data_IF_819132166395
#
_entry.id   IF_819132166395
#
_cell.length_a   1.000
_cell.length_b   1.000
_cell.length_c   1.000
_cell.angle_alpha   90.00
_cell.angle_beta   90.00
_cell.angle_gamma   90.00
#
_symmetry.space_group_name_H-M   'P 1'
#
loop_
_entity.id
_entity.type
_entity.pdbx_description
1 polymer ?
#
# COMPACT_ATOMS: atom_id res chain seq x y z
N UNK A 1 -17.08 -64.64 48.23
CA UNK A 1 -18.46 -64.37 47.42
C UNK A 1 -17.78 -63.42 46.57
N UNK A 2 -17.29 -63.65 45.67
CA UNK A 2 -16.88 -62.74 44.29
C UNK A 2 -17.77 -62.48 43.75
N UNK A 3 -18.10 -60.58 43.81
CA UNK A 3 -18.95 -60.01 43.03
C UNK A 3 -18.55 -59.78 41.29
N UNK A 4 -18.38 -60.88 40.15
CA UNK A 4 -18.62 -60.35 39.36
C UNK A 4 -19.02 -59.48 38.32
N UNK A 5 -18.43 -58.17 38.36
CA UNK A 5 -19.17 -56.58 37.34
C UNK A 5 -18.90 -57.31 36.19
N UNK A 6 -20.29 -57.37 35.01
CA UNK A 6 -20.00 -57.76 33.94
C UNK A 6 -19.77 -56.13 32.99
N UNK A 7 -18.02 -56.17 32.88
CA UNK A 7 -17.70 -55.44 32.15
C UNK A 7 -18.23 -54.96 30.61
N UNK A 8 -19.34 -56.06 29.75
CA UNK A 8 -19.34 -56.21 28.42
C UNK A 8 -20.78 -54.36 29.29
N UNK A 9 -21.75 -54.87 29.35
CA UNK A 9 -22.32 -53.71 29.61
C UNK A 9 -22.11 -52.17 29.80
N UNK A 10 -21.12 -51.92 30.71
CA UNK A 10 -20.47 -50.23 30.79
C UNK A 10 -19.74 -49.92 29.28
N UNK A 11 -19.51 -50.69 28.53
CA UNK A 11 -18.88 -50.30 26.94
C UNK A 11 -20.05 -50.24 26.00
N UNK A 12 -21.20 -50.89 26.20
CA UNK A 12 -22.37 -50.29 25.22
C UNK A 12 -22.93 -48.76 25.23
N UNK A 13 -22.99 -48.37 26.62
CA UNK A 13 -23.15 -46.75 26.60
C UNK A 13 -22.49 -45.99 26.69
N UNK A 14 -21.36 -46.51 26.51
CA UNK A 14 -20.15 -44.99 26.02
C UNK A 14 -20.09 -45.04 24.58
N UNK A 15 -20.40 -46.04 23.95
CA UNK A 15 -20.18 -45.95 22.71
C UNK A 15 -21.70 -45.06 21.68
N UNK A 16 -22.48 -45.47 22.77
CA UNK A 16 -24.11 -44.08 21.98
C UNK A 16 -23.52 -43.04 22.83
N UNK A 17 -22.51 -42.53 23.78
CA UNK A 17 -22.42 -41.26 23.98
C UNK A 17 -21.22 -40.60 23.28
N UNK A 18 -20.43 -41.45 22.93
CA UNK A 18 -19.25 -41.18 22.29
C UNK A 18 -19.62 -40.93 20.46
N UNK A 19 -20.68 -41.45 20.27
CA UNK A 19 -21.55 -41.17 18.78
C UNK A 19 -21.90 -39.99 18.92
N UNK A 20 -22.93 -39.83 20.06
CA UNK A 20 -23.53 -38.17 20.05
C UNK A 20 -22.52 -36.86 20.35
N UNK A 21 -21.76 -37.58 21.09
CA UNK A 21 -20.55 -35.80 21.08
C UNK A 21 -19.69 -36.23 20.01
N UNK A 22 -19.44 -36.91 19.19
CA UNK A 22 -19.10 -36.86 18.00
C UNK A 22 -20.11 -36.18 17.28
N UNK A 23 -21.42 -36.25 16.71
CA UNK A 23 -22.25 -35.44 16.43
C UNK A 23 -22.81 -34.11 16.43
N UNK A 24 -22.12 -33.60 17.73
CA UNK A 24 -22.98 -31.99 18.29
C UNK A 24 -21.12 -31.81 17.80
N UNK A 25 -20.04 -31.99 17.70
CA UNK A 25 -19.00 -31.54 17.21
C UNK A 25 -18.76 -31.67 15.74
N UNK A 26 -19.18 -32.30 15.21
CA UNK A 26 -19.44 -31.99 13.49
C UNK A 26 -20.76 -31.21 13.16
N UNK A 27 -21.09 -30.29 13.44
CA UNK A 27 -22.22 -29.13 13.08
C UNK A 27 -21.42 -27.83 13.22
N UNK A 28 -20.34 -27.78 13.49
CA UNK A 28 -19.34 -26.13 14.16
C UNK A 28 -18.21 -26.03 13.18
N UNK A 29 -18.33 -27.05 12.08
CA UNK A 29 -17.09 -26.54 11.06
C UNK A 29 -17.56 -25.88 9.90
N UNK A 30 -18.69 -25.19 9.93
CA UNK A 30 -19.01 -24.65 9.13
C UNK A 30 -18.59 -22.87 9.10
N UNK A 31 -17.33 -23.06 9.76
CA UNK A 31 -16.50 -22.01 9.50
C UNK A 31 -16.98 -21.21 8.06
N UNK A 32 -17.56 -20.51 7.88
CA UNK A 32 -17.61 -19.02 6.47
C UNK A 32 -16.28 -18.77 6.83
N UNK A 33 -15.71 -18.85 5.32
CA UNK A 33 -14.35 -18.42 4.94
C UNK A 33 -15.03 -17.13 4.83
N UNK A 34 -14.43 -16.05 5.53
CA UNK A 34 -14.58 -15.01 5.44
C UNK A 34 -13.40 -14.60 4.58
N UNK A 35 -14.05 -13.83 3.78
CA UNK A 35 -13.37 -13.84 2.87
C UNK A 35 -12.93 -12.16 3.33
N UNK A 36 -11.08 -12.13 2.84
CA UNK A 36 -10.25 -11.47 3.16
C UNK A 36 -10.58 -10.13 3.07
N UNK A 37 -11.83 -9.41 4.35
CA UNK A 37 -11.97 -7.85 4.33
C UNK A 37 -10.52 -7.36 3.86
N UNK A 38 -10.68 -6.92 2.45
CA UNK A 38 -10.38 -4.86 2.21
C UNK A 38 -9.78 -4.53 3.43
N UNK A 39 -8.96 -4.99 4.29
CA UNK A 39 -7.62 -4.19 5.13
C UNK A 39 -6.62 -3.44 3.79
N UNK A 40 -6.94 -4.44 2.61
CA UNK A 40 -5.24 -4.02 1.93
C UNK A 40 -5.50 -2.20 1.11
N UNK A 41 -6.77 -1.88 1.01
CA UNK A 41 -7.08 -0.59 0.85
C UNK A 41 -6.70 0.66 1.48
N UNK A 42 -6.84 0.33 3.16
CA UNK A 42 -6.20 1.51 3.64
C UNK A 42 -4.75 1.51 3.51
N UNK A 43 -4.08 1.07 3.77
CA UNK A 43 -2.79 1.00 3.19
C UNK A 43 -2.03 1.06 2.29
N UNK A 44 -3.15 1.20 0.89
CA UNK A 44 -2.36 1.40 -0.34
C UNK A 44 -2.41 2.78 -0.63
N UNK A 45 -3.23 4.20 0.27
CA UNK A 45 -3.29 5.41 -0.21
C UNK A 45 -2.36 6.03 0.61
N UNK A 46 -1.85 5.16 1.43
CA UNK A 46 -0.23 6.29 2.22
C UNK A 46 1.03 5.73 1.33
N UNK A 47 0.91 5.49 0.55
CA UNK A 47 2.75 5.17 -0.41
C UNK A 47 1.99 5.68 -1.79
N UNK A 48 3.49 6.44 -1.89
CA UNK A 48 3.66 6.93 -3.18
C UNK A 48 3.39 5.38 -4.53
N UNK A 49 2.79 5.79 -5.87
CA UNK A 49 3.00 4.98 -6.18
C UNK A 49 3.47 5.83 -8.12
N UNK A 50 4.67 4.50 -7.72
CA UNK A 50 5.36 5.19 -10.14
C UNK A 50 3.53 4.31 -10.38
N UNK A 51 3.46 5.70 -11.19
CA UNK A 51 2.41 4.68 -12.37
C UNK A 51 3.03 4.66 -14.15
N UNK A 52 4.12 5.54 -13.95
CA UNK A 52 4.57 5.18 -15.09
C UNK A 52 6.18 5.89 -15.36
N UNK A 53 6.71 5.22 -16.00
CA UNK A 53 9.01 5.76 -16.46
C UNK A 53 9.38 4.76 -17.76
N UNK A 54 9.64 5.65 -18.66
CA UNK A 54 10.00 4.76 -19.48
C UNK A 54 11.18 3.88 -19.23
N UNK A 55 12.07 4.30 -18.67
CA UNK A 55 13.36 3.76 -17.99
C UNK A 55 13.47 3.60 -16.58
N UNK A 56 13.78 2.93 -15.97
CA UNK A 56 13.35 2.27 -14.46
C UNK A 56 14.89 1.48 -14.38
N UNK A 57 16.13 2.00 -13.28
CA UNK A 57 17.38 1.14 -12.69
C UNK A 57 17.27 1.04 -11.97
N UNK A 58 18.01 0.28 -10.89
CA UNK A 58 18.70 0.32 -9.59
C UNK A 58 19.76 0.21 -9.12
N UNK A 59 20.87 1.55 -9.12
CA UNK A 59 22.19 1.05 -9.01
C UNK A 59 22.36 1.48 -7.51
N UNK A 60 23.04 0.69 -6.99
CA UNK A 60 23.42 0.49 -4.96
C UNK A 60 24.47 0.85 -5.00
N UNK A 61 25.48 1.10 -6.06
CA UNK A 61 27.19 1.33 -5.73
C UNK A 61 27.07 2.95 -6.72
N UNK A 62 25.93 3.37 -7.26
CA UNK A 62 25.60 4.70 -7.93
C UNK A 62 25.95 6.05 -7.20
N UNK A 63 25.41 7.13 -7.90
CA UNK A 63 25.90 8.26 -7.30
C UNK A 63 24.17 9.06 -6.20
N UNK A 64 23.57 8.13 -6.05
CA UNK A 64 21.96 8.20 -5.18
C UNK A 64 21.79 6.95 -4.83
N UNK A 65 23.12 6.28 -4.09
CA UNK A 65 22.21 4.58 -3.44
C UNK A 65 20.79 4.66 -2.83
N UNK A 66 20.22 3.50 -2.96
CA UNK A 66 19.16 3.27 -2.25
C UNK A 66 17.94 3.71 -3.37
N UNK A 67 18.25 4.77 -4.05
CA UNK A 67 17.08 5.12 -5.55
C UNK A 67 16.63 4.12 -6.40
N UNK A 68 15.67 4.31 -6.97
CA UNK A 68 15.38 3.99 -8.35
C UNK A 68 15.60 4.57 -8.89
N UNK A 69 16.33 4.85 -10.00
CA UNK A 69 16.66 5.80 -11.13
C UNK A 69 15.26 5.91 -12.45
N UNK A 70 14.25 6.89 -12.17
CA UNK A 70 13.57 6.92 -13.54
C UNK A 70 13.76 7.94 -14.76
N UNK A 71 13.43 8.16 -15.66
CA UNK A 71 13.82 8.62 -16.74
C UNK A 71 12.43 7.97 -18.01
N UNK A 72 12.54 9.84 -18.74
CA UNK A 72 11.18 9.68 -19.59
C UNK A 72 10.03 9.50 -19.12
N UNK A 73 9.06 10.28 -19.20
CA UNK A 73 7.55 10.01 -19.36
C UNK A 73 7.36 9.88 -17.73
N UNK A 74 8.23 10.17 -16.81
CA UNK A 74 7.92 9.59 -15.09
C UNK A 74 6.64 10.14 -14.50
N UNK A 75 5.81 9.24 -14.19
CA UNK A 75 4.46 9.97 -13.13
C UNK A 75 4.33 8.78 -12.31
N UNK A 76 3.63 10.39 -11.10
CA UNK A 76 3.80 9.24 -9.70
C UNK A 76 2.28 9.64 -9.56
N UNK A 77 1.87 8.38 -8.29
CA UNK A 77 0.42 9.04 -7.61
C UNK A 77 0.30 9.09 -6.33
N UNK A 78 -0.26 10.01 -5.56
CA UNK A 78 0.13 9.97 -4.30
C UNK A 78 -1.58 10.48 -3.51
N UNK A 79 -2.74 9.68 -3.23
CA UNK A 79 -3.57 10.18 -2.41
C UNK A 79 -4.57 10.80 -3.26
N UNK A 80 -4.81 10.56 -4.56
CA UNK A 80 -5.31 11.06 -5.53
C UNK A 80 -5.16 12.80 -6.23
N UNK A 81 -3.08 13.16 -5.92
CA UNK A 81 -2.01 14.04 -6.61
C UNK A 81 -2.17 13.34 -7.12
N UNK A 82 -1.20 13.35 -8.78
CA UNK A 82 -0.68 13.13 -9.58
C UNK A 82 0.58 14.31 -10.20
N UNK A 83 1.68 13.52 -10.39
CA UNK A 83 2.73 14.33 -10.40
C UNK A 83 3.47 13.56 -11.70
N UNK A 84 4.04 14.84 -12.81
CA UNK A 84 4.70 14.05 -14.02
C UNK A 84 6.04 15.03 -14.17
N UNK A 85 6.95 14.01 -14.60
CA UNK A 85 8.67 14.62 -15.13
C UNK A 85 9.57 14.22 -16.12
N UNK A 86 10.18 14.71 -16.45
CA UNK A 86 11.34 13.82 -17.22
C UNK A 86 12.25 12.84 -16.07
N UNK A 87 12.23 13.22 -15.11
CA UNK A 87 13.40 11.90 -14.86
C UNK A 87 13.04 12.19 -13.10
N UNK A 88 13.33 10.98 -12.70
CA UNK A 88 13.26 11.17 -11.13
C UNK A 88 14.18 10.22 -10.38
N UNK A 89 14.39 10.52 -9.00
CA UNK A 89 15.07 9.43 -7.70
C UNK A 89 13.72 8.73 -7.12
N UNK A 90 13.94 7.61 -7.05
CA UNK A 90 12.39 7.16 -6.26
C UNK A 90 12.83 6.38 -4.87
N UNK A 91 12.97 6.72 -3.60
CA UNK A 91 12.83 6.08 -2.61
C UNK A 91 12.02 5.25 -2.02
N UNK A 92 11.46 4.13 -2.78
CA UNK A 92 10.22 3.38 -1.90
C UNK A 92 10.44 3.34 -0.73
N UNK A 93 11.89 3.38 0.37
CA UNK A 93 11.45 2.58 1.49
C UNK A 93 11.27 3.88 2.14
N UNK A 94 11.91 5.01 1.93
CA UNK A 94 10.92 6.57 2.58
C UNK A 94 10.10 7.21 2.14
N UNK A 95 9.63 6.71 0.98
CA UNK A 95 8.46 6.99 0.49
C UNK A 95 7.96 8.22 0.26
N UNK A 96 9.39 8.90 -0.58
CA UNK A 96 9.74 9.93 -0.93
C UNK A 96 9.93 9.54 -2.63
N UNK A 97 10.83 11.06 -3.38
CA UNK A 97 10.62 11.28 -4.73
C UNK A 97 11.94 12.79 -4.65
N UNK A 98 12.38 12.72 -5.66
CA UNK A 98 12.78 14.04 -6.07
C UNK A 98 12.78 13.88 -7.47
N UNK A 99 12.05 14.99 -8.24
CA UNK A 99 11.72 14.58 -9.73
C UNK A 99 12.23 16.06 -10.39
N UNK A 100 12.80 15.93 -11.51
CA UNK A 100 13.96 16.69 -12.50
C UNK A 100 12.74 16.99 -13.78
N UNK A 101 12.60 18.53 -13.73
CA UNK A 101 12.43 18.67 -15.62
C UNK A 101 11.15 18.75 -15.59
N UNK A 102 10.87 19.79 -16.25
CA UNK A 102 9.26 20.25 -16.35
C UNK A 102 7.88 19.68 -15.60
N UNK A 103 8.84 19.86 -14.48
CA UNK A 103 7.41 18.94 -13.31
C UNK A 103 5.94 19.62 -13.15
N UNK A 104 5.08 18.66 -13.40
CA UNK A 104 3.96 19.19 -12.97
C UNK A 104 2.96 18.47 -12.19
N UNK A 105 2.46 19.07 -11.27
CA UNK A 105 1.41 18.05 -9.80
C UNK A 105 0.58 18.99 -10.34
N UNK A 106 -0.79 18.06 -10.32
CA UNK A 106 -1.82 17.96 -9.86
C UNK A 106 -3.14 17.58 -8.89
N UNK A 107 -3.83 18.26 -8.26
CA UNK A 107 -4.31 17.65 -7.02
C UNK A 107 -5.81 18.47 -7.34
N UNK A 108 -6.81 17.11 -7.79
CA UNK A 108 -8.20 17.81 -8.21
C UNK A 108 -8.30 18.90 -9.02
N UNK A 109 -9.19 19.67 -9.42
CA UNK A 109 -9.27 20.13 -10.09
C UNK A 109 -9.28 21.83 -10.10
N UNK A 110 -8.36 22.00 -8.54
CA UNK A 110 -8.26 22.99 -7.40
C UNK A 110 -6.46 23.91 -7.57
N UNK A 111 -5.85 22.71 -7.50
CA UNK A 111 -4.38 23.20 -7.77
C UNK A 111 -3.51 22.41 -8.28
N UNK A 112 -2.56 23.45 -9.06
CA UNK A 112 -1.92 22.94 -9.91
C UNK A 112 0.21 23.65 -9.60
N UNK A 113 0.98 22.68 -9.79
CA UNK A 113 2.11 23.34 -9.42
C UNK A 113 3.11 22.91 -10.68
N UNK A 114 3.82 23.71 -11.21
CA UNK A 114 4.51 23.89 -12.12
C UNK A 114 6.17 24.21 -11.73
N UNK A 115 6.96 23.31 -12.03
CA UNK A 115 8.83 24.01 -11.66
C UNK A 115 9.45 22.93 -12.51
N UNK A 116 10.75 23.18 -12.12
CA UNK A 116 11.98 22.83 -12.64
C UNK A 116 12.27 20.72 -11.56
N UNK A 117 12.17 21.65 -10.56
CA UNK A 117 12.38 20.38 -9.52
C UNK A 117 11.28 20.58 -8.58
N UNK A 118 11.10 18.90 -7.72
CA UNK A 118 10.17 18.96 -6.68
C UNK A 118 10.87 17.71 -6.11
N UNK A 119 10.80 18.04 -4.82
CA UNK A 119 11.13 16.84 -3.99
C UNK A 119 9.81 16.55 -3.14
N UNK A 120 9.32 15.73 -2.41
CA UNK A 120 7.75 15.07 -2.18
C UNK A 120 8.38 13.91 -1.06
N UNK A 121 7.83 14.27 0.01
CA UNK A 121 7.46 13.49 1.01
C UNK A 121 6.10 12.53 1.08
N UNK A 122 5.70 11.62 0.59
CA UNK A 122 4.76 10.95 1.10
C UNK A 122 4.01 10.19 2.62
N UNK A 123 5.30 10.16 3.14
CA UNK A 123 4.75 10.25 4.86
C UNK A 123 4.28 11.44 5.49
N UNK A 124 5.31 12.74 5.37
CA UNK A 124 4.80 13.91 5.90
C UNK A 124 3.61 14.58 4.85
N UNK A 125 4.01 13.96 3.69
CA UNK A 125 2.73 14.77 2.45
C UNK A 125 3.23 16.01 2.41
N UNK A 126 4.75 16.39 2.32
CA UNK A 126 5.43 17.51 2.54
C UNK A 126 6.06 17.72 0.85
N UNK A 127 5.40 18.83 0.16
CA UNK A 127 6.24 19.22 -1.22
C UNK A 127 7.15 20.37 -1.05
N UNK A 128 8.02 20.31 -1.91
CA UNK A 128 9.15 21.57 -2.15
C UNK A 128 9.67 21.55 -3.64
N UNK A 129 9.40 22.77 -4.24
CA UNK A 129 9.10 23.25 -5.15
C UNK A 129 10.33 24.16 -5.92
N UNK A 130 11.20 24.11 -6.43
CA UNK A 130 12.40 25.09 -6.88
C UNK A 130 12.19 25.54 -8.62
N UNK A 131 13.06 26.55 -8.74
CA UNK A 131 13.16 26.80 -9.93
C UNK A 131 11.86 26.92 -10.68
N UNK A 132 11.55 28.23 -11.69
CA UNK A 132 10.60 28.55 -11.88
C UNK A 132 9.16 28.07 -11.80
N UNK A 133 9.03 28.46 -10.43
CA UNK A 133 7.71 27.50 -9.76
C UNK A 133 6.44 28.33 -9.85
N UNK A 134 5.55 27.85 -10.35
CA UNK A 134 4.32 28.44 -10.70
C UNK A 134 2.92 27.90 -9.64
N UNK A 135 2.53 28.39 -8.71
CA UNK A 135 1.73 27.14 -8.28
C UNK A 135 0.29 28.24 -8.15
N UNK A 136 -0.81 27.34 -8.84
CA UNK A 136 -2.39 27.92 -8.84
C UNK A 136 -3.10 26.86 -7.91
N UNK A 137 -4.16 28.42 -7.26
CA UNK A 137 -4.91 27.03 -6.45
C UNK A 137 -6.03 28.15 -6.91
N UNK A 138 -7.13 27.16 -7.41
CA UNK A 138 -8.46 28.10 -7.62
C UNK A 138 -7.82 29.41 -8.93
N UNK A 139 -8.12 30.44 -8.17
CA UNK A 139 -8.14 32.17 -9.10
C UNK A 139 -6.88 32.20 -8.89
N UNK A 140 -6.15 31.99 -7.70
CA UNK A 140 -5.23 32.59 -7.16
C UNK A 140 -3.60 32.04 -7.52
N UNK A 141 -2.74 32.58 -8.04
CA UNK A 141 -1.59 32.32 -8.81
C UNK A 141 -0.29 33.07 -8.03
N UNK A 142 0.84 32.06 -6.97
CA UNK A 142 1.94 32.49 -7.00
C UNK A 142 3.20 31.66 -7.60
N UNK A 143 4.04 32.77 -7.91
CA UNK A 143 5.27 32.49 -8.70
C UNK A 143 6.70 33.15 -7.97
N UNK A 144 7.26 31.97 -8.15
CA UNK A 144 8.68 31.89 -7.23
C UNK A 144 9.69 31.00 -7.51
N UNK A 145 11.23 31.42 -7.38
CA UNK A 145 12.22 30.79 -7.74
C UNK A 145 12.62 29.62 -6.97
#
# INVERSE_FOLDING_TARGET
MTKNYNIKAIFRGHRVLIAAVLCLFGLSLVQSRQAPKKKARAKDNERVYLLHADRLWFDQFGPVPGAQVLNGNVAFSHKGAKLYCDSAYFYQESNSFRAFGHVRMYQGDTLSLFSDYAYYNGNDQMAEARYNVVLTHRKTKLYTD
#
